data_IF_415516366514
#
_entry.id   IF_415516366514
#
_cell.length_a   1.000
_cell.length_b   1.000
_cell.length_c   1.000
_cell.angle_alpha   90.00
_cell.angle_beta   90.00
_cell.angle_gamma   90.00
#
_symmetry.space_group_name_H-M   'P 1'
#
loop_
_entity.id
_entity.type
_entity.pdbx_description
1 polymer ?
#
# COMPACT_ATOMS: atom_id res chain seq x y z
N UNK A 1 -9.04 5.60 5.70
CA UNK A 1 -9.23 3.87 4.96
C UNK A 1 -10.01 3.94 3.70
N UNK A 2 -9.62 2.95 3.23
CA UNK A 2 -10.65 2.36 2.18
C UNK A 2 -11.21 1.03 1.90
N UNK A 3 -12.22 0.82 1.21
CA UNK A 3 -12.29 -0.50 1.57
C UNK A 3 -12.89 -0.82 0.51
N UNK A 4 -12.19 -2.26 -0.18
CA UNK A 4 -12.44 -3.00 -1.52
C UNK A 4 -14.18 -3.27 -1.95
N UNK A 5 -15.24 -2.99 -0.50
CA UNK A 5 -16.42 -3.42 -0.28
C UNK A 5 -17.15 -2.37 -0.73
N UNK A 6 -17.09 -1.55 0.47
CA UNK A 6 -17.50 -0.10 0.72
C UNK A 6 -17.38 1.11 -0.29
N UNK A 7 -16.04 1.02 -0.65
CA UNK A 7 -15.01 1.84 -1.19
C UNK A 7 -14.34 3.00 -0.06
N UNK A 8 -14.37 4.58 -0.73
CA UNK A 8 -13.84 5.31 0.31
C UNK A 8 -14.85 5.97 1.37
N UNK A 9 -14.09 5.95 2.55
CA UNK A 9 -14.95 6.53 3.79
C UNK A 9 -15.42 7.56 3.25
N UNK A 10 -16.74 8.30 3.38
CA UNK A 10 -17.32 9.24 3.04
C UNK A 10 -15.88 10.65 4.21
N UNK A 11 -15.82 10.86 5.36
CA UNK A 11 -15.21 11.82 6.09
C UNK A 11 -13.87 11.41 5.68
N UNK A 12 -13.01 10.66 5.11
CA UNK A 12 -12.22 10.64 4.43
C UNK A 12 -11.65 11.81 3.42
N UNK A 13 -13.11 11.78 2.59
CA UNK A 13 -13.46 12.62 1.32
C UNK A 13 -13.05 13.97 1.68
N UNK A 14 -14.27 14.49 2.72
CA UNK A 14 -14.67 15.31 3.40
C UNK A 14 -13.78 16.24 3.78
N UNK A 15 -12.12 15.47 4.88
CA UNK A 15 -11.52 15.73 4.89
C UNK A 15 -9.98 16.40 4.43
N UNK A 16 -10.28 15.80 3.41
CA UNK A 16 -8.88 15.32 2.19
C UNK A 16 -8.29 16.72 2.01
N UNK A 17 -9.16 17.42 1.80
CA UNK A 17 -8.38 19.24 0.85
C UNK A 17 -7.59 19.79 2.40
N UNK A 18 -8.55 19.67 3.56
CA UNK A 18 -7.72 19.66 4.78
C UNK A 18 -6.14 19.43 4.91
N UNK A 19 -6.44 17.71 4.32
CA UNK A 19 -4.60 17.08 5.02
C UNK A 19 -4.02 17.42 3.66
N UNK A 20 -4.46 18.24 2.70
CA UNK A 20 -3.40 18.33 1.45
C UNK A 20 -2.58 19.81 1.97
N UNK A 21 -3.92 20.41 1.77
CA UNK A 21 -3.33 22.12 2.15
C UNK A 21 -2.45 21.88 3.56
N UNK A 22 -2.46 21.41 4.37
CA UNK A 22 -1.72 21.44 5.29
C UNK A 22 -0.42 20.38 5.83
N UNK A 23 0.04 19.83 4.24
CA UNK A 23 0.92 18.66 3.75
C UNK A 23 1.08 17.89 5.23
N UNK A 24 0.11 17.42 5.27
CA UNK A 24 -0.04 16.17 6.23
C UNK A 24 0.38 14.69 5.91
N UNK A 25 1.17 14.20 6.41
CA UNK A 25 1.74 12.66 5.01
C UNK A 25 0.39 11.93 6.03
N UNK A 26 0.04 11.33 4.94
CA UNK A 26 -1.03 10.02 5.01
C UNK A 26 -0.55 9.05 4.17
N UNK A 27 -0.94 7.69 5.03
CA UNK A 27 -0.62 6.00 4.65
C UNK A 27 -2.36 6.01 4.50
N UNK A 28 -2.79 5.22 3.56
CA UNK A 28 -4.25 4.56 3.09
C UNK A 28 -4.19 3.54 3.29
N UNK A 29 -4.51 2.84 4.52
CA UNK A 29 -5.11 1.45 4.80
C UNK A 29 -6.57 0.88 3.85
N UNK A 30 -6.39 0.21 2.85
CA UNK A 30 -6.79 -0.61 1.91
C UNK A 30 -7.21 -1.81 2.91
N UNK A 31 -8.51 -2.08 2.78
CA UNK A 31 -9.34 -3.58 3.74
C UNK A 31 -10.20 -3.70 2.79
N UNK A 32 -10.58 -5.19 2.97
CA UNK A 32 -11.58 -6.12 2.71
C UNK A 32 -11.33 -6.75 1.32
N UNK A 33 -10.08 -6.19 1.16
CA UNK A 33 -9.45 -6.99 -0.57
C UNK A 33 -9.73 -9.22 -0.41
N UNK A 34 -10.22 -9.36 0.23
CA UNK A 34 -10.33 -11.17 0.64
C UNK A 34 -11.72 -11.13 0.34
N UNK A 35 -12.66 -10.27 0.11
CA UNK A 35 -14.17 -10.39 0.06
C UNK A 35 -15.44 -10.01 -1.02
N UNK A 36 -14.44 -8.81 -1.39
CA UNK A 36 -14.96 -8.40 -2.75
C UNK A 36 -14.60 -8.74 -3.90
N UNK A 37 -14.97 -8.24 -5.18
CA UNK A 37 -15.22 -8.23 -6.42
C UNK A 37 -13.95 -7.24 -6.63
N UNK A 38 -13.61 -6.37 -6.19
CA UNK A 38 -12.43 -5.57 -6.22
C UNK A 38 -11.00 -5.88 -5.53
N UNK A 39 -10.34 -5.90 -6.42
CA UNK A 39 -9.16 -6.42 -5.82
C UNK A 39 -8.24 -5.28 -5.15
N UNK A 40 -6.95 -5.34 -4.39
CA UNK A 40 -6.22 -4.53 -3.80
C UNK A 40 -5.81 -3.45 -4.84
N UNK A 41 -5.00 -4.02 -5.80
CA UNK A 41 -4.66 -3.18 -6.83
C UNK A 41 -5.49 -2.58 -7.99
N UNK A 42 -6.93 -2.92 -7.84
CA UNK A 42 -7.98 -1.29 -8.21
C UNK A 42 -8.52 -0.79 -7.36
N UNK A 43 -8.23 -1.24 -5.97
CA UNK A 43 -9.20 -0.01 -5.28
C UNK A 43 -7.75 1.05 -5.13
N UNK A 44 -6.58 0.57 -5.39
CA UNK A 44 -5.08 1.59 -5.12
C UNK A 44 -5.21 2.52 -6.22
N UNK A 45 -5.75 2.22 -7.65
CA UNK A 45 -6.00 3.10 -8.78
C UNK A 45 -6.72 4.08 -9.00
N UNK A 46 -8.29 3.31 -7.98
CA UNK A 46 -9.40 4.46 -7.70
C UNK A 46 -8.83 5.57 -6.90
N UNK A 47 -8.48 4.93 -5.43
CA UNK A 47 -7.58 6.02 -5.15
C UNK A 47 -6.93 6.73 -5.21
N UNK A 48 -6.22 6.41 -6.57
CA UNK A 48 -5.74 7.33 -7.30
C UNK A 48 -5.94 8.47 -7.71
N UNK A 49 -6.91 7.81 -8.67
CA UNK A 49 -7.82 8.91 -9.29
C UNK A 49 -8.42 10.09 -8.18
N UNK A 50 -8.47 9.38 -7.32
CA UNK A 50 -9.69 10.16 -6.12
C UNK A 50 -8.78 11.25 -5.76
N UNK A 51 -7.39 11.19 -5.01
CA UNK A 51 -6.79 11.53 -3.77
C UNK A 51 -5.85 12.34 -4.56
N UNK A 52 -4.72 12.41 -5.78
CA UNK A 52 -3.94 12.31 -6.32
C UNK A 52 -2.70 12.92 -5.87
N UNK A 53 -1.35 12.61 -5.22
CA UNK A 53 -0.56 10.92 -5.89
C UNK A 53 -0.82 10.33 -5.21
N UNK A 54 -1.54 8.94 -5.35
CA UNK A 54 -1.42 7.54 -4.30
C UNK A 54 -0.38 6.94 -4.58
N UNK A 55 0.75 6.09 -4.27
CA UNK A 55 1.66 5.53 -5.26
C UNK A 55 1.18 4.07 -4.54
N UNK A 56 1.30 2.69 -4.65
CA UNK A 56 0.94 1.52 -4.33
C UNK A 56 2.80 0.65 -4.09
N UNK A 57 3.36 0.69 -3.03
CA UNK A 57 4.53 -0.17 -2.59
C UNK A 57 4.34 -1.56 -2.55
N UNK A 58 2.87 -1.74 -2.56
CA UNK A 58 2.73 -3.35 -2.10
C UNK A 58 2.07 -4.01 -2.73
N UNK A 59 1.98 -5.27 -3.23
CA UNK A 59 0.88 -5.46 -3.77
C UNK A 59 0.50 -7.36 -2.98
N UNK A 60 -0.50 -7.55 -3.43
CA UNK A 60 -1.26 -8.12 -2.09
C UNK A 60 -1.04 -9.72 -3.23
N UNK A 61 -0.28 -11.03 -2.74
CA UNK A 61 -0.02 -12.17 -3.27
C UNK A 61 -1.35 -13.08 -2.77
N UNK A 62 -1.74 -13.51 -3.65
CA UNK A 62 -3.16 -15.36 -3.14
C UNK A 62 -2.00 -16.01 -3.42
N UNK A 63 -3.21 -17.18 -2.19
CA UNK A 63 -2.42 -18.82 -2.14
C UNK A 63 -3.93 -18.76 -3.47
N UNK A 64 -3.65 -20.53 -3.55
CA UNK A 64 -4.42 -20.87 -4.65
C UNK A 64 -6.32 -20.71 -4.96
N UNK A 65 -6.21 -21.04 -3.35
CA UNK A 65 -7.41 -20.77 -2.61
C UNK A 65 -8.45 -19.22 -2.94
N UNK A 66 -7.21 -18.31 -3.63
CA UNK A 66 -8.01 -17.40 -3.68
C UNK A 66 -7.44 -16.07 -2.77
N UNK A 67 -7.11 -16.44 -1.44
CA UNK A 67 -6.81 -15.53 -0.13
C UNK A 67 -5.83 -14.85 -0.64
N UNK A 68 -6.00 -14.15 0.39
CA UNK A 68 -4.46 -13.04 0.23
C UNK A 68 -3.58 -13.73 1.49
N UNK A 69 -2.34 -14.05 1.12
CA UNK A 69 -1.02 -15.08 1.67
C UNK A 69 0.01 -13.90 2.12
N UNK A 70 0.63 -13.03 1.03
CA UNK A 70 1.69 -12.69 1.35
C UNK A 70 1.67 -11.00 0.58
N UNK A 71 2.52 -10.51 0.63
CA UNK A 71 2.73 -8.90 0.02
C UNK A 71 4.05 -8.81 -0.33
N UNK A 72 4.11 -8.67 -1.89
CA UNK A 72 6.02 -8.13 -2.45
C UNK A 72 6.17 -6.44 -2.46
N UNK A 73 6.93 -6.60 -2.04
CA UNK A 73 7.41 -5.30 -2.02
C UNK A 73 8.01 -4.75 -3.42
N UNK A 74 7.65 -3.55 -4.09
CA UNK A 74 7.68 -3.51 -5.00
C UNK A 74 8.98 -2.56 -5.32
N UNK A 75 9.79 -1.93 -3.85
CA UNK A 75 11.40 -1.28 -4.38
C UNK A 75 12.13 -2.36 -4.25
N UNK A 76 12.57 -3.52 -3.82
CA UNK A 76 12.96 -4.50 -3.62
C UNK A 76 12.92 -5.94 -4.41
N UNK A 77 11.25 -6.22 -4.59
CA UNK A 77 11.29 -7.34 -5.08
C UNK A 77 10.89 -8.53 -3.77
N UNK A 78 10.79 -8.33 -2.60
CA UNK A 78 11.03 -9.04 -1.57
C UNK A 78 9.53 -9.43 -1.24
N UNK A 79 9.27 -10.78 -0.58
CA UNK A 79 7.78 -11.18 -0.01
C UNK A 79 8.28 -11.57 1.52
N UNK A 80 6.90 -10.72 1.94
CA UNK A 80 6.55 -10.94 3.09
C UNK A 80 5.50 -11.97 3.53
N UNK A 81 5.76 -13.39 3.91
CA UNK A 81 4.92 -14.41 3.61
C UNK A 81 4.03 -14.30 5.15
N UNK A 82 2.56 -14.39 4.79
CA UNK A 82 1.93 -14.23 6.33
C UNK A 82 1.12 -15.65 6.38
N UNK A 83 1.43 -16.22 5.46
CA UNK A 83 0.61 -17.82 5.77
C UNK A 83 1.54 -18.80 6.54
N UNK A 84 2.45 -18.50 7.79
CA UNK A 84 3.28 -18.99 8.28
C UNK A 84 3.35 -18.60 10.09
N UNK A 85 3.74 -18.59 10.47
CA UNK A 85 4.24 -18.35 12.02
C UNK A 85 5.25 -18.94 12.40
N UNK A 86 6.12 -17.82 12.77
CA UNK A 86 6.33 -16.46 12.59
C UNK A 86 6.37 -16.33 11.04
N UNK A 87 5.65 -14.96 10.80
CA UNK A 87 6.14 -14.25 9.18
C UNK A 87 7.48 -14.75 8.84
N UNK A 88 7.60 -14.70 7.90
CA UNK A 88 8.96 -15.02 6.93
C UNK A 88 8.59 -14.14 5.75
N UNK A 89 10.43 -13.37 5.51
CA UNK A 89 10.55 -12.87 4.63
C UNK A 89 11.67 -13.57 3.20
N UNK A 90 11.13 -13.57 1.87
CA UNK A 90 12.20 -13.67 1.02
C UNK A 90 11.95 -13.56 0.36
N UNK A 91 13.43 -13.70 -1.36
CA UNK A 91 13.34 -12.70 -2.41
C UNK A 91 12.14 -13.62 -3.11
N UNK A 92 11.66 -13.15 -3.88
CA UNK A 92 10.83 -12.90 -5.40
C UNK A 92 11.37 -14.22 -5.90
N UNK A 93 10.47 -15.12 -6.68
CA UNK A 93 11.21 -15.82 -7.79
C UNK A 93 11.11 -14.66 -9.24
N UNK A 94 11.40 -15.65 -10.37
CA UNK A 94 11.37 -14.89 -11.51
C UNK A 94 10.06 -14.38 -11.92
N UNK A 95 8.96 -15.41 -11.77
CA UNK A 95 7.28 -15.40 -12.33
C UNK A 95 7.14 -14.57 -11.34
N UNK A 96 7.09 -14.15 -9.83
CA UNK A 96 6.54 -12.90 -9.27
C UNK A 96 7.07 -11.63 -10.07
N UNK A 97 8.47 -11.69 -10.23
CA UNK A 97 8.93 -10.00 -10.66
C UNK A 97 8.24 -9.91 -12.42
N UNK A 98 7.95 -10.80 -13.37
CA UNK A 98 7.57 -10.94 -14.41
C UNK A 98 5.99 -10.36 -14.04
N UNK A 99 5.23 -10.67 -13.15
CA UNK A 99 3.99 -10.18 -12.97
C UNK A 99 4.03 -8.77 -12.87
N UNK A 100 4.70 -8.53 -11.65
CA UNK A 100 5.21 -6.86 -10.81
C UNK A 100 5.68 -6.06 -11.62
N UNK A 101 6.07 -6.73 -12.99
CA UNK A 101 7.60 -5.48 -13.24
C UNK A 101 6.83 -3.84 -13.81
N UNK A 102 6.02 -3.63 -14.05
CA UNK A 102 5.26 -2.60 -14.52
C UNK A 102 4.77 -1.89 -13.67
N UNK A 103 4.34 -2.73 -12.51
CA UNK A 103 3.51 -1.59 -11.03
C UNK A 103 5.14 -1.09 -10.55
N UNK A 104 6.38 -1.82 -10.62
CA UNK A 104 7.61 -2.03 -9.66
C UNK A 104 8.23 -0.81 -10.97
N UNK A 105 8.73 -0.63 -11.81
CA UNK A 105 9.11 0.44 -12.92
C UNK A 105 7.89 1.86 -12.85
N UNK A 106 6.83 1.64 -12.47
CA UNK A 106 5.69 2.81 -12.33
C UNK A 106 6.00 3.29 -11.18
N UNK A 107 6.01 2.71 -10.18
CA UNK A 107 6.50 3.17 -8.67
C UNK A 107 7.56 3.59 -8.91
N UNK A 108 9.21 3.79 -8.86
CA UNK A 108 10.17 3.85 -9.37
C UNK A 108 10.34 4.95 -10.20
N UNK A 109 9.59 5.42 -11.28
CA UNK A 109 9.66 6.46 -11.79
C UNK A 109 8.76 7.35 -11.06
N UNK A 110 7.88 7.23 -10.25
CA UNK A 110 7.32 8.55 -9.56
C UNK A 110 8.21 8.70 -7.95
N UNK A 111 9.35 7.44 -7.85
CA UNK A 111 9.93 8.17 -6.77
C UNK A 111 11.59 8.57 -7.60
N UNK A 112 11.73 8.80 -8.26
CA UNK A 112 12.72 9.43 -8.98
C UNK A 112 13.51 10.52 -8.42
N UNK A 113 12.37 11.63 -8.10
CA UNK A 113 12.94 13.27 -7.75
C UNK A 113 12.96 13.27 -6.43
N UNK A 114 12.33 12.35 -5.61
CA UNK A 114 12.68 12.70 -4.27
C UNK A 114 12.63 11.48 -3.12
N UNK A 115 12.13 10.14 -4.11
CA UNK A 115 12.00 9.12 -3.09
C UNK A 115 11.09 9.14 -1.63
N UNK A 116 10.87 8.59 -1.43
CA UNK A 116 9.94 8.73 0.04
C UNK A 116 9.76 9.66 1.00
N UNK A 117 10.62 10.96 0.61
CA UNK A 117 10.81 12.37 1.30
C UNK A 117 9.88 12.83 1.17
N UNK A 118 9.36 13.00 -0.07
CA UNK A 118 8.01 13.34 -0.96
C UNK A 118 6.84 12.93 0.03
N UNK A 119 6.73 11.62 1.11
CA UNK A 119 6.04 11.28 1.61
C UNK A 119 5.84 12.10 2.95
N UNK A 120 7.43 12.12 3.55
CA UNK A 120 7.64 12.70 4.73
C UNK A 120 7.13 14.52 4.72
N UNK A 121 6.81 15.07 3.32
CA UNK A 121 6.37 16.07 3.01
C UNK A 121 5.07 16.45 2.59
N UNK A 122 4.19 14.95 2.83
CA UNK A 122 3.10 14.92 2.48
C UNK A 122 2.27 15.48 1.13
N UNK A 123 3.60 15.51 0.23
CA UNK A 123 3.62 15.30 -1.44
C UNK A 123 2.55 14.16 -1.54
N UNK A 124 3.23 12.92 -1.27
CA UNK A 124 3.10 11.56 -1.88
C UNK A 124 2.02 10.61 -1.30
N UNK A 125 1.31 9.58 -1.51
CA UNK A 125 0.23 9.10 -0.17
C UNK A 125 0.32 7.39 -0.23
N UNK A 126 0.83 6.40 -0.15
CA UNK A 126 1.25 5.16 -0.06
C UNK A 126 -0.21 4.67 0.78
N UNK A 127 -0.73 3.71 -0.78
CA UNK A 127 -1.79 3.04 -0.36
C UNK A 127 -0.94 1.68 0.07
N UNK A 128 -1.41 1.02 1.25
CA UNK A 128 -1.02 0.26 2.09
C UNK A 128 -2.23 -1.39 1.93
N UNK A 129 -2.04 -2.72 1.37
CA UNK A 129 -2.97 -3.22 2.10
C UNK A 129 -2.79 -4.04 3.62
N UNK A 130 -4.05 -3.83 3.87
CA UNK A 130 -4.49 -4.20 5.58
C UNK A 130 -5.06 -4.84 5.90
N UNK A 131 -4.50 -5.82 6.32
CA UNK A 131 -5.83 -7.14 7.15
C UNK A 131 -5.71 -7.77 7.99
N UNK A 132 -6.25 -7.24 9.18
CA UNK A 132 -6.06 -7.17 10.52
C UNK A 132 -5.75 -8.90 11.38
N UNK A 133 -6.55 -9.76 10.78
CA UNK A 133 -6.83 -11.13 11.09
C UNK A 133 -5.52 -11.94 10.49
N UNK A 134 -5.22 -11.42 10.02
CA UNK A 134 -3.53 -12.08 9.46
C UNK A 134 -2.27 -10.87 10.22
N UNK A 135 -3.02 -10.00 10.39
CA UNK A 135 -1.63 -8.33 10.75
C UNK A 135 -0.76 -8.65 9.71
N UNK A 136 -1.37 -8.45 8.31
CA UNK A 136 -0.80 -8.04 7.20
C UNK A 136 -0.91 -6.52 7.40
N UNK A 137 0.01 -5.72 6.97
CA UNK A 137 0.18 -4.62 6.51
C UNK A 137 0.28 -3.53 7.90
N UNK A 138 1.17 -4.40 8.88
CA UNK A 138 0.76 -3.52 10.23
C UNK A 138 2.60 -3.17 10.18
N UNK A 139 3.13 -4.44 9.95
CA UNK A 139 4.70 -3.53 9.70
C UNK A 139 5.19 -2.65 8.24
N UNK A 140 4.23 -2.79 7.14
CA UNK A 140 4.35 -1.51 6.31
C UNK A 140 3.97 -0.13 6.77
N UNK A 141 2.98 -0.61 6.86
CA UNK A 141 2.27 1.25 7.93
C UNK A 141 3.73 1.82 8.98
N UNK A 142 3.76 0.67 9.59
CA UNK A 142 4.76 1.03 10.58
C UNK A 142 6.01 1.48 9.87
N UNK A 143 6.45 0.96 9.27
CA UNK A 143 7.49 1.68 8.29
C UNK A 143 7.45 3.07 7.54
N UNK A 144 6.37 3.36 7.22
CA UNK A 144 6.09 4.95 6.92
C UNK A 144 5.98 5.52 8.08
N UNK A 145 5.29 5.13 9.19
CA UNK A 145 5.37 6.13 10.31
C UNK A 145 6.35 6.51 10.73
N UNK A 146 7.38 5.74 11.14
CA UNK A 146 8.65 5.60 11.18
C UNK A 146 9.56 6.70 10.28
N UNK A 147 9.15 6.82 9.33
CA UNK A 147 9.73 8.42 8.60
C UNK A 147 9.42 9.17 8.92
N UNK A 148 8.19 9.65 9.54
CA UNK A 148 7.43 11.05 10.20
C UNK A 148 8.28 10.84 11.10
N UNK A 149 9.20 12.21 11.32
CA UNK A 149 9.28 12.89 12.30
C UNK A 149 8.93 13.04 13.78
N UNK A 150 8.87 12.29 14.88
CA UNK A 150 8.25 12.46 15.95
C UNK A 150 8.90 13.75 16.54
N UNK A 151 7.82 14.78 16.92
CA UNK A 151 8.08 16.03 17.72
C UNK A 151 8.50 15.97 19.26
N UNK A 152 10.36 15.68 19.28
CA UNK A 152 10.52 15.89 20.76
C UNK A 152 10.40 16.76 21.44
#
# INVERSE_FOLDING_TARGET
MASTVTGVDKNLTDTWQNFRENYVPTVIAVLDFENGEVDFEDMSAILGKMLEPVLTPYLVLHEDSGKPAALINLEDLSITDYSTQPVSTRDSDIEHKELVKDFADELKESLVEGGWEQFVQGLIIPAIPFLLEKQMGITQIKRFLDLVPSRS
#
